data_IF_817565744618
#
_entry.id   IF_817565744618
#
_cell.length_a   1.000
_cell.length_b   1.000
_cell.length_c   1.000
_cell.angle_alpha   90.00
_cell.angle_beta   90.00
_cell.angle_gamma   90.00
#
_symmetry.space_group_name_H-M   'P 1'
#
loop_
_entity.id
_entity.type
_entity.pdbx_description
1 polymer ?
#
# COMPACT_ATOMS: atom_id res chain seq x y z
N UNK A 1 9.98 1.80 6.80
CA UNK A 1 10.05 2.01 5.25
C UNK A 1 9.41 1.43 4.14
N UNK A 2 9.26 1.95 2.86
CA UNK A 2 8.37 1.14 2.27
C UNK A 2 9.11 -0.04 1.21
N UNK A 3 8.38 -0.68 0.71
CA UNK A 3 8.78 -1.67 0.20
C UNK A 3 9.39 -0.87 -1.36
N UNK A 4 10.69 -1.66 -1.54
CA UNK A 4 11.87 -1.49 -2.78
C UNK A 4 11.53 -2.49 -3.94
N UNK A 5 10.89 -3.47 -4.12
CA UNK A 5 10.55 -4.57 -4.99
C UNK A 5 9.89 -3.35 -6.31
N UNK A 6 10.51 -4.29 -7.49
CA UNK A 6 9.41 -3.77 -8.47
C UNK A 6 7.83 -4.13 -8.89
N UNK A 7 6.86 -3.39 -8.62
CA UNK A 7 5.25 -2.82 -9.30
C UNK A 7 5.33 -3.84 -10.19
N UNK A 8 4.11 -5.37 -9.56
CA UNK A 8 3.91 -6.08 -11.35
C UNK A 8 3.39 -5.37 -12.44
N UNK A 9 2.31 -4.17 -12.15
CA UNK A 9 2.42 -3.46 -13.16
C UNK A 9 2.81 -2.20 -12.88
N UNK A 10 4.35 -1.95 -13.73
CA UNK A 10 5.00 -0.47 -13.92
C UNK A 10 4.35 0.34 -14.87
N UNK A 11 3.54 0.98 -14.96
CA UNK A 11 3.58 2.05 -16.53
C UNK A 11 5.23 2.71 -16.65
N UNK A 12 5.54 2.93 -18.01
CA UNK A 12 6.83 3.45 -18.62
C UNK A 12 7.07 4.68 -17.89
N UNK A 13 6.50 5.42 -17.40
CA UNK A 13 6.46 7.03 -16.80
C UNK A 13 6.13 6.89 -15.86
N UNK A 14 6.16 6.00 -15.02
CA UNK A 14 5.44 6.12 -13.30
C UNK A 14 6.75 5.45 -12.57
N UNK A 15 6.37 5.02 -11.39
CA UNK A 15 6.49 4.81 -9.94
C UNK A 15 6.89 2.98 -10.20
N UNK A 16 7.78 2.81 -10.29
CA UNK A 16 8.21 1.58 -10.29
C UNK A 16 8.29 1.01 -8.78
N UNK A 17 8.42 1.07 -7.84
CA UNK A 17 8.09 0.81 -6.36
C UNK A 17 7.46 1.56 -5.74
N UNK A 18 6.96 0.59 -4.58
CA UNK A 18 5.94 1.23 -3.89
C UNK A 18 6.56 2.67 -2.83
N UNK A 19 8.26 2.16 -2.96
CA UNK A 19 8.66 3.93 -1.78
C UNK A 19 8.62 4.82 -3.04
N UNK A 20 8.66 4.43 -4.47
CA UNK A 20 8.65 5.92 -5.41
C UNK A 20 7.25 6.48 -5.13
N UNK A 21 6.43 5.94 -4.42
CA UNK A 21 5.07 6.64 -4.19
C UNK A 21 5.10 7.57 -2.98
N UNK A 22 5.62 6.86 -1.81
CA UNK A 22 5.77 7.68 -0.58
C UNK A 22 6.79 6.79 0.48
N UNK A 23 7.71 7.74 0.92
CA UNK A 23 8.39 7.26 1.92
C UNK A 23 8.31 5.61 3.57
N UNK A 24 6.83 5.72 3.35
CA UNK A 24 6.28 5.11 4.51
C UNK A 24 5.47 3.84 3.89
N UNK A 25 4.88 2.85 4.38
CA UNK A 25 3.89 2.07 4.37
C UNK A 25 3.12 1.61 5.34
N UNK A 26 1.64 1.29 5.67
CA UNK A 26 1.35 0.55 6.68
C UNK A 26 1.95 -0.74 6.90
N UNK A 27 2.01 -1.31 8.06
CA UNK A 27 1.92 -2.82 8.48
C UNK A 27 0.58 -3.82 7.72
N UNK A 28 1.26 -4.30 7.00
CA UNK A 28 -0.12 -5.39 6.13
C UNK A 28 0.92 -6.73 7.10
N UNK A 29 -0.60 -7.25 7.42
CA UNK A 29 0.23 -8.74 8.16
C UNK A 29 -0.79 -9.74 7.47
N UNK A 30 -0.20 -10.88 6.79
CA UNK A 30 -0.66 -11.89 6.13
C UNK A 30 -1.51 -12.58 7.21
N UNK A 31 -2.65 -13.36 6.72
CA UNK A 31 -3.60 -14.10 7.41
C UNK A 31 -2.97 -15.38 8.39
N UNK A 32 -2.22 -16.03 8.22
CA UNK A 32 -1.07 -16.59 8.92
C UNK A 32 -0.67 -15.93 10.55
N UNK A 33 -0.38 -14.74 10.28
CA UNK A 33 -0.50 -13.56 11.14
C UNK A 33 -1.47 -13.11 12.49
N UNK A 34 -2.40 -13.07 11.82
CA UNK A 34 -3.70 -12.45 12.66
C UNK A 34 -4.20 -12.74 13.89
N UNK A 35 -4.26 -14.28 14.66
CA UNK A 35 -4.45 -15.15 15.29
C UNK A 35 -3.49 -14.27 16.69
N UNK A 36 -2.10 -14.73 16.43
CA UNK A 36 -1.16 -13.95 16.82
C UNK A 36 -1.43 -12.81 17.53
N UNK A 37 -1.43 -11.86 16.21
CA UNK A 37 -1.73 -10.38 16.51
C UNK A 37 -3.24 -9.86 17.61
N UNK A 38 -4.18 -10.74 17.49
CA UNK A 38 -5.23 -10.46 17.82
C UNK A 38 -5.78 -11.15 19.07
N UNK A 39 -4.80 -11.79 19.83
CA UNK A 39 -4.71 -12.43 20.90
C UNK A 39 -4.68 -11.42 21.84
N UNK A 40 -5.41 -11.60 22.95
CA UNK A 40 -6.01 -10.88 24.17
C UNK A 40 -4.63 -10.80 25.27
N UNK A 41 -4.29 -12.29 25.24
CA UNK A 41 -3.23 -12.78 26.26
C UNK A 41 -2.12 -12.59 26.11
N UNK A 42 -1.90 -12.04 24.73
CA UNK A 42 -0.11 -11.95 24.63
C UNK A 42 0.04 -10.30 24.92
N UNK A 43 0.45 -10.19 26.18
CA UNK A 43 0.81 -8.87 26.70
C UNK A 43 2.15 -8.33 26.72
N UNK A 44 3.36 -9.57 26.22
CA UNK A 44 4.79 -9.32 25.98
C UNK A 44 4.96 -8.47 24.78
N UNK A 45 5.73 -7.32 24.78
CA UNK A 45 5.71 -6.89 23.70
C UNK A 45 6.90 -7.44 22.49
N UNK A 46 7.77 -8.34 23.51
CA UNK A 46 9.33 -9.12 22.73
C UNK A 46 8.02 -10.27 22.10
N UNK A 47 7.12 -10.45 22.30
CA UNK A 47 6.65 -11.30 21.29
C UNK A 47 6.05 -10.83 20.40
N UNK A 48 5.56 -9.75 20.57
CA UNK A 48 4.82 -8.92 18.93
C UNK A 48 5.83 -8.18 18.09
N UNK A 49 6.65 -7.79 18.57
CA UNK A 49 8.32 -7.70 17.71
C UNK A 49 8.35 -8.28 16.50
N UNK A 50 8.45 -9.62 16.36
CA UNK A 50 7.97 -10.60 15.36
C UNK A 50 6.86 -10.13 14.24
N UNK A 51 6.05 -10.17 14.59
CA UNK A 51 5.02 -9.72 13.88
C UNK A 51 4.83 -8.41 12.73
N UNK A 52 6.33 -7.39 13.31
CA UNK A 52 6.22 -6.23 12.86
C UNK A 52 7.08 -5.96 11.37
N UNK A 53 7.40 -7.38 11.22
CA UNK A 53 8.05 -7.46 9.90
C UNK A 53 7.11 -7.14 8.78
N UNK A 54 7.76 -6.57 7.78
CA UNK A 54 6.94 -6.45 6.42
C UNK A 54 6.53 -7.42 6.13
N UNK A 55 5.32 -7.81 4.60
CA UNK A 55 4.99 -8.91 4.42
C UNK A 55 5.94 -9.33 3.36
N UNK A 56 5.82 -10.81 2.64
CA UNK A 56 6.99 -10.94 1.47
C UNK A 56 6.60 -10.18 0.40
N UNK A 57 7.40 -9.67 -0.59
CA UNK A 57 7.65 -8.78 -1.42
C UNK A 57 6.83 -9.22 -2.81
N UNK A 58 6.09 -8.67 -3.25
CA UNK A 58 5.19 -8.72 -4.73
C UNK A 58 3.70 -9.42 -4.33
N UNK A 59 3.06 -9.50 -2.60
CA UNK A 59 1.61 -9.37 -2.13
C UNK A 59 1.12 -7.54 -2.42
N UNK A 60 1.75 -7.07 -3.39
CA UNK A 60 0.62 -5.54 -3.63
C UNK A 60 0.84 -5.18 -5.02
N UNK A 61 0.33 -5.09 -5.32
CA UNK A 61 0.23 -4.01 -7.03
C UNK A 61 -0.41 -2.14 -6.52
N UNK A 62 0.10 -1.37 -7.06
CA UNK A 62 0.06 -0.48 -6.99
C UNK A 62 -1.15 0.76 -8.49
N UNK A 63 -1.50 1.24 -8.54
CA UNK A 63 -2.08 1.82 -9.93
C UNK A 63 -2.61 3.34 -10.18
N UNK A 64 -2.34 4.07 -10.99
CA UNK A 64 -3.18 5.64 -10.65
C UNK A 64 -4.48 5.72 -10.01
N UNK A 65 -4.97 6.70 -10.07
CA UNK A 65 -6.84 6.70 -9.66
C UNK A 65 -6.60 8.04 -10.08
N UNK A 66 -8.16 8.27 -9.84
CA UNK A 66 -8.39 10.30 -10.06
C UNK A 66 -8.09 10.89 -8.90
N UNK A 67 -7.77 12.12 -8.94
CA UNK A 67 -7.49 12.77 -8.15
C UNK A 67 -8.80 13.80 -7.34
N UNK A 68 -9.86 13.13 -7.81
CA UNK A 68 -11.20 12.89 -7.25
C UNK A 68 -11.09 12.62 -5.48
N UNK A 69 -10.11 11.36 -5.56
CA UNK A 69 -10.21 10.78 -4.51
C UNK A 69 -9.39 11.54 -3.02
N UNK A 70 -8.93 12.48 -3.81
CA UNK A 70 -8.47 13.72 -2.49
C UNK A 70 -9.66 14.20 -1.52
N UNK A 71 -10.66 14.20 -2.59
CA UNK A 71 -12.07 15.07 -1.65
C UNK A 71 -12.67 14.30 -0.87
N UNK A 72 -12.97 14.16 0.44
CA UNK A 72 -13.43 13.68 1.33
C UNK A 72 -14.96 13.54 1.39
N UNK A 73 -15.48 14.38 0.11
CA UNK A 73 -17.19 14.16 -0.03
C UNK A 73 -17.22 12.91 -1.25
N UNK A 74 -16.13 12.89 -1.62
CA UNK A 74 -16.69 11.83 -2.70
C UNK A 74 -16.38 10.30 -2.07
N UNK A 75 -17.54 9.03 -2.64
CA UNK A 75 -17.27 8.32 -2.20
C UNK A 75 -17.83 7.19 -2.79
N UNK A 76 -17.86 7.03 -4.02
CA UNK A 76 -17.98 5.88 -5.19
C UNK A 76 -17.41 5.59 -6.01
N UNK A 77 -17.77 3.93 -6.54
CA UNK A 77 -16.84 2.81 -6.61
C UNK A 77 -15.79 3.28 -7.70
N UNK A 78 -15.82 4.72 -8.48
CA UNK A 78 -15.16 5.23 -9.05
C UNK A 78 -13.71 5.22 -8.62
N UNK A 79 -13.38 5.71 -7.21
CA UNK A 79 -12.87 6.60 -6.81
C UNK A 79 -11.32 5.27 -6.87
N UNK A 80 -11.75 3.85 -7.35
CA UNK A 80 -10.65 2.97 -6.83
C UNK A 80 -10.63 2.64 -8.53
N UNK A 81 -11.46 3.15 -9.80
CA UNK A 81 -11.15 2.88 -10.91
C UNK A 81 -9.59 2.82 -11.27
N UNK A 82 -8.95 2.16 -11.83
CA UNK A 82 -7.51 2.25 -12.89
C UNK A 82 -7.49 3.05 -14.12
N UNK A 83 -6.55 3.95 -13.96
CA UNK A 83 -6.51 4.96 -15.14
C UNK A 83 -5.47 4.45 -16.35
N UNK A 84 -6.14 4.54 -17.06
CA UNK A 84 -5.15 4.10 -18.83
C UNK A 84 -4.22 4.61 -19.08
N UNK A 85 -4.01 5.78 -18.38
CA UNK A 85 -2.71 6.56 -18.40
C UNK A 85 -2.93 7.91 -16.86
N UNK A 86 -1.41 8.06 -16.86
CA UNK A 86 -1.74 9.19 -15.54
C UNK A 86 -2.48 10.05 -16.44
N UNK A 87 -3.38 11.18 -15.94
CA UNK A 87 -4.25 12.34 -15.80
C UNK A 87 -2.38 13.47 -16.58
N UNK A 88 -2.38 13.85 -17.47
CA UNK A 88 -1.66 14.74 -17.78
C UNK A 88 -1.98 16.32 -16.44
N UNK A 89 -1.30 16.04 -15.61
CA UNK A 89 -1.62 16.86 -14.78
C UNK A 89 -0.47 18.06 -14.67
N UNK A 90 -0.11 18.77 -15.61
CA UNK A 90 0.77 19.44 -15.27
C UNK A 90 0.33 20.74 -14.77
N UNK A 91 1.00 20.37 -13.45
CA UNK A 91 0.85 21.71 -12.21
C UNK A 91 2.05 21.40 -11.20
N UNK A 92 3.61 20.83 -12.23
CA UNK A 92 4.33 21.78 -11.65
C UNK A 92 5.25 22.15 -12.53
#
# INVERSE_FOLDING_TARGET
EAETTPLAVAPADGPHALADIHPRMPLMLTPDRWDAWLDPARTDPDELTPLLAPPPAGLMRAYPVSTSVSNVRNNGPELLKELEAPEEGTLF
#
